data_IF_476992723950
#
_entry.id   IF_476992723950
#
_cell.length_a   1.000
_cell.length_b   1.000
_cell.length_c   1.000
_cell.angle_alpha   90.00
_cell.angle_beta   90.00
_cell.angle_gamma   90.00
#
_symmetry.space_group_name_H-M   'P 1'
#
loop_
_entity.id
_entity.type
_entity.pdbx_description
1 polymer ?
#
# COMPACT_ATOMS: atom_id res chain seq x y z
N UNK A 1 -8.76 15.25 8.50
CA UNK A 1 -9.15 15.05 7.01
C UNK A 1 -9.10 13.80 6.75
N UNK A 2 -10.42 12.80 6.17
CA UNK A 2 -10.25 11.33 6.09
C UNK A 2 -9.68 11.14 4.60
N UNK A 3 -8.96 9.69 4.60
CA UNK A 3 -8.66 9.44 3.69
C UNK A 3 -8.88 8.63 2.55
N UNK A 4 -8.46 8.64 1.34
CA UNK A 4 -9.18 8.55 0.31
C UNK A 4 -9.40 7.50 0.13
N UNK A 5 -9.93 6.42 -0.92
CA UNK A 5 -10.34 4.91 -1.15
C UNK A 5 -9.03 4.49 -1.36
N UNK A 6 -8.27 4.81 -1.82
CA UNK A 6 -7.16 4.35 -2.23
C UNK A 6 -5.84 3.90 -0.97
N UNK A 7 -6.32 4.89 -0.29
CA UNK A 7 -5.12 5.34 0.99
C UNK A 7 -5.56 4.46 1.91
N UNK A 8 -6.80 3.96 2.14
CA UNK A 8 -7.81 3.26 2.73
C UNK A 8 -7.02 1.52 2.64
N UNK A 9 -7.63 1.49 1.18
CA UNK A 9 -7.10 0.24 0.78
C UNK A 9 -5.58 0.12 0.58
N UNK A 10 -4.66 0.71 0.82
CA UNK A 10 -3.14 0.66 1.02
C UNK A 10 -2.87 0.13 2.40
N UNK A 11 -3.50 0.71 3.58
CA UNK A 11 -3.33 0.82 4.83
C UNK A 11 -3.84 -0.72 5.38
N UNK A 12 -5.30 -0.78 4.47
CA UNK A 12 -5.74 -2.51 4.79
C UNK A 12 -5.05 -3.55 4.00
N UNK A 13 -4.26 -3.05 3.15
CA UNK A 13 -3.08 -4.48 2.02
C UNK A 13 -2.03 -4.55 3.31
N UNK A 14 -1.67 -3.40 4.18
CA UNK A 14 -0.36 -3.39 4.90
C UNK A 14 -0.96 -4.48 6.07
N UNK A 15 -2.06 -4.35 6.47
CA UNK A 15 -2.21 -5.65 7.47
C UNK A 15 -2.23 -6.98 7.74
N UNK A 16 -2.04 -7.61 6.45
CA UNK A 16 -2.47 -8.59 5.92
C UNK A 16 -0.69 -9.00 5.86
N UNK A 17 -0.63 -10.57 6.02
CA UNK A 17 0.54 -11.12 6.17
C UNK A 17 0.79 -11.77 4.55
N UNK A 18 2.12 -11.89 4.39
CA UNK A 18 1.95 -11.90 3.62
C UNK A 18 3.74 -13.30 3.91
N UNK A 19 3.27 -14.26 3.19
CA UNK A 19 4.42 -15.56 3.22
C UNK A 19 5.44 -15.20 2.17
N UNK A 20 5.26 -14.76 1.14
CA UNK A 20 6.42 -14.52 0.00
C UNK A 20 6.12 -12.83 -0.87
N UNK A 21 7.67 -12.10 -0.44
CA UNK A 21 7.60 -11.07 -0.95
C UNK A 21 6.91 -11.09 -2.81
N UNK A 22 7.21 -12.17 -3.36
CA UNK A 22 6.44 -12.61 -4.93
C UNK A 22 4.79 -12.05 -5.23
N UNK A 23 4.82 -13.14 -4.01
CA UNK A 23 2.97 -13.02 -3.67
C UNK A 23 2.41 -11.29 -3.68
N UNK A 24 3.01 -10.71 -2.46
CA UNK A 24 2.99 -9.19 -2.00
C UNK A 24 2.97 -8.56 -3.64
N UNK A 25 3.78 -8.52 -4.40
CA UNK A 25 4.43 -7.99 -5.05
C UNK A 25 3.08 -8.28 -6.32
N UNK A 26 2.75 -9.01 -6.62
CA UNK A 26 1.24 -9.63 -7.76
C UNK A 26 0.60 -9.32 -7.15
N UNK A 27 0.14 -9.03 -5.99
CA UNK A 27 -1.29 -8.70 -5.33
C UNK A 27 -1.17 -7.26 -5.62
N UNK A 28 0.02 -6.45 -5.09
CA UNK A 28 0.66 -4.92 -5.76
C UNK A 28 -0.59 -4.25 -6.86
N UNK A 29 0.11 -5.11 -7.84
CA UNK A 29 -0.17 -5.15 -9.25
C UNK A 29 -1.40 -5.16 -9.77
N UNK A 30 -1.96 -6.59 -9.11
CA UNK A 30 -3.47 -7.14 -9.79
C UNK A 30 -4.61 -5.82 -8.60
N UNK A 31 -3.87 -5.16 -7.64
CA UNK A 31 -4.99 -5.01 -6.81
C UNK A 31 -4.87 -3.44 -7.07
N UNK A 32 -4.03 -3.01 -7.05
CA UNK A 32 -4.00 -0.95 -7.34
C UNK A 32 -3.42 -0.83 -8.41
N UNK A 33 -2.62 -1.65 -9.91
CA UNK A 33 -2.55 -1.23 -10.64
C UNK A 33 -0.87 -0.51 -10.80
N UNK A 34 0.19 -0.64 -9.79
CA UNK A 34 0.93 -0.33 -9.02
C UNK A 34 1.75 -1.21 -9.15
N UNK A 35 3.47 -0.31 -9.75
CA UNK A 35 4.72 -1.58 -9.43
C UNK A 35 4.79 -0.98 -7.97
N UNK A 36 5.86 -2.05 -7.69
CA UNK A 36 6.29 -2.37 -6.74
C UNK A 36 6.98 -0.99 -5.92
N UNK A 37 8.00 0.32 -6.52
CA UNK A 37 8.44 1.03 -6.03
C UNK A 37 7.42 2.00 -5.87
N UNK A 38 6.41 2.54 -6.65
CA UNK A 38 5.19 3.29 -6.91
C UNK A 38 3.95 3.13 -5.75
N UNK A 39 4.32 2.01 -5.62
CA UNK A 39 3.24 1.77 -4.12
C UNK A 39 3.86 1.93 -2.72
N UNK A 40 5.04 1.92 -2.61
CA UNK A 40 6.11 1.88 -1.35
C UNK A 40 6.05 3.15 -1.34
N UNK A 41 6.30 4.12 -2.22
CA UNK A 41 6.43 5.83 -2.24
C UNK A 41 5.16 6.12 -2.10
N UNK A 42 3.70 5.40 -2.47
CA UNK A 42 2.40 6.29 -2.04
C UNK A 42 2.49 5.92 -0.12
N UNK A 43 2.60 4.33 -0.07
CA UNK A 43 2.70 3.90 1.59
C UNK A 43 3.53 5.12 2.30
N UNK A 44 4.93 5.49 2.03
CA UNK A 44 5.75 6.24 2.87
C UNK A 44 5.07 7.77 2.91
N UNK A 45 4.55 8.12 1.83
CA UNK A 45 3.94 9.25 1.82
C UNK A 45 2.67 9.42 2.86
N UNK A 46 2.23 8.16 3.40
CA UNK A 46 0.97 7.75 3.88
C UNK A 46 1.38 8.25 5.34
N UNK A 47 2.64 7.36 5.84
CA UNK A 47 2.92 7.07 7.38
C UNK A 47 3.65 8.42 7.28
N UNK A 48 4.03 9.43 6.87
CA UNK A 48 4.58 10.51 7.16
C UNK A 48 3.79 11.97 7.24
N UNK A 49 2.29 11.16 6.91
CA UNK A 49 1.07 12.09 7.22
C UNK A 49 0.58 11.73 8.54
N UNK A 50 0.72 10.35 9.08
CA UNK A 50 -0.23 10.18 9.84
C UNK A 50 0.94 10.34 11.45
N UNK A 51 2.33 10.40 10.79
CA UNK A 51 3.03 10.85 12.48
C UNK A 51 3.25 12.60 12.46
N UNK A 52 2.62 13.22 11.49
CA UNK A 52 2.58 14.70 11.79
C UNK A 52 1.27 15.41 12.73
#
# INVERSE_FOLDING_TARGET
MSLNEQEKAILGFERQRWKMPVEKEHAIASTFGLSGPRYYQLLNALIDRQEA
#
